data_IF_404846145843
#
_entry.id   IF_404846145843
#
_cell.length_a   1.000
_cell.length_b   1.000
_cell.length_c   1.000
_cell.angle_alpha   90.00
_cell.angle_beta   90.00
_cell.angle_gamma   90.00
#
_symmetry.space_group_name_H-M   'P 1'
#
loop_
_entity.id
_entity.type
_entity.pdbx_description
1 polymer ?
#
# COMPACT_ATOMS: atom_id res chain seq x y z
N UNK A 1 -3.03 -1.84 54.10
CA UNK A 1 -3.14 -2.72 53.10
C UNK A 1 -3.31 -1.78 51.57
N UNK A 2 -2.60 -0.75 51.78
CA UNK A 2 -2.69 -0.07 50.47
C UNK A 2 -1.38 -0.19 49.51
N UNK A 3 -0.36 -1.04 49.90
CA UNK A 3 1.17 -1.38 49.46
C UNK A 3 1.44 -1.98 48.14
N UNK A 4 0.07 -2.44 47.62
CA UNK A 4 0.07 -3.36 46.55
C UNK A 4 0.11 -2.78 45.15
N UNK A 5 -0.89 -1.74 45.27
CA UNK A 5 -1.20 -1.03 43.95
C UNK A 5 -0.07 -0.34 43.05
N UNK A 6 0.41 0.06 43.52
CA UNK A 6 2.13 0.56 43.07
C UNK A 6 3.08 0.07 42.31
N UNK A 7 3.08 -1.20 42.29
CA UNK A 7 4.12 -2.30 42.12
C UNK A 7 3.71 -2.48 39.92
N UNK A 8 2.03 -1.86 39.63
CA UNK A 8 1.79 -2.20 38.60
C UNK A 8 1.96 -1.33 37.66
N UNK A 9 2.82 0.03 37.72
CA UNK A 9 3.64 0.83 37.09
C UNK A 9 4.42 0.68 36.17
N UNK A 10 4.92 -1.05 36.14
CA UNK A 10 5.88 -1.13 35.66
C UNK A 10 6.08 -0.49 33.92
N UNK A 11 6.81 0.26 33.53
CA UNK A 11 7.33 1.23 32.74
C UNK A 11 7.56 0.10 31.51
N UNK A 12 6.47 0.11 30.76
CA UNK A 12 6.71 -1.48 29.58
C UNK A 12 7.98 -0.98 28.75
N UNK A 13 9.19 -1.59 28.92
CA UNK A 13 10.43 -1.11 28.27
C UNK A 13 9.62 -1.11 26.84
N UNK A 14 9.77 0.22 26.06
CA UNK A 14 8.81 0.04 24.75
C UNK A 14 9.86 -0.54 23.70
N UNK A 15 9.32 -1.76 23.62
CA UNK A 15 9.80 -2.90 22.68
C UNK A 15 10.48 -2.37 21.29
N UNK A 16 11.52 -2.20 20.87
CA UNK A 16 12.00 -1.73 19.69
C UNK A 16 11.74 -2.29 18.39
N UNK A 17 11.08 -1.93 17.39
CA UNK A 17 11.24 -2.84 16.21
C UNK A 17 12.17 -3.55 15.42
N UNK A 18 12.21 -4.35 14.69
CA UNK A 18 13.10 -4.61 14.20
C UNK A 18 12.86 -4.72 12.58
N UNK A 19 14.11 -4.87 11.60
CA UNK A 19 13.87 -4.94 10.47
C UNK A 19 12.58 -5.62 9.79
N UNK A 20 13.37 -7.21 10.25
CA UNK A 20 12.39 -8.19 9.99
C UNK A 20 11.00 -7.89 10.14
N UNK A 21 10.38 -7.10 11.52
CA UNK A 21 9.28 -6.45 11.98
C UNK A 21 8.51 -5.99 11.25
N UNK A 22 9.27 -4.92 10.70
CA UNK A 22 8.88 -3.86 9.89
C UNK A 22 8.35 -4.09 8.16
N UNK A 23 9.19 -5.35 7.50
CA UNK A 23 9.06 -6.24 6.46
C UNK A 23 7.92 -6.64 6.86
N UNK A 24 6.99 -7.83 7.59
CA UNK A 24 6.05 -8.10 7.89
C UNK A 24 5.33 -8.04 7.97
N UNK A 25 4.96 -6.67 8.58
CA UNK A 25 3.86 -5.86 8.71
C UNK A 25 3.56 -5.01 7.66
N UNK A 26 4.86 -4.64 6.68
CA UNK A 26 4.06 -3.79 5.44
C UNK A 26 3.54 -5.09 4.34
N UNK A 27 4.04 -6.46 4.47
CA UNK A 27 3.35 -7.04 3.70
C UNK A 27 2.09 -8.04 3.97
N UNK A 28 2.01 -7.68 5.27
CA UNK A 28 0.79 -7.95 5.71
C UNK A 28 -0.15 -7.18 5.44
N UNK A 29 0.03 -5.68 5.84
CA UNK A 29 -0.11 -4.50 5.24
C UNK A 29 -0.70 -4.51 3.84
N UNK A 30 -0.35 -4.85 2.87
CA UNK A 30 -0.42 -4.89 1.56
C UNK A 30 -1.08 -5.82 1.12
N UNK A 31 -1.06 -7.32 1.99
CA UNK A 31 -2.10 -8.44 1.83
C UNK A 31 -4.01 -7.92 1.94
N UNK A 32 -3.46 -7.65 3.00
CA UNK A 32 -5.32 -6.83 4.33
C UNK A 32 -5.71 -5.92 3.62
N UNK A 33 -5.02 -5.02 2.40
CA UNK A 33 -5.51 -3.80 1.78
C UNK A 33 -7.22 -3.95 1.51
N UNK A 34 -7.19 -4.90 0.73
CA UNK A 34 -8.67 -5.50 0.41
C UNK A 34 -9.58 -4.78 1.60
N UNK A 35 -9.31 -5.33 3.06
CA UNK A 35 -9.89 -5.66 4.02
C UNK A 35 -10.52 -4.07 4.21
N UNK A 36 -9.65 -3.25 3.99
CA UNK A 36 -9.72 -1.52 4.19
C UNK A 36 -10.41 -0.85 3.10
N UNK A 37 -10.12 -1.59 2.11
CA UNK A 37 -11.49 -1.24 0.82
C UNK A 37 -12.57 -1.55 1.05
N UNK A 38 -12.77 -2.59 1.81
CA UNK A 38 -14.51 -3.10 1.59
C UNK A 38 -15.26 -2.61 3.01
N UNK A 39 -14.50 -2.48 4.09
CA UNK A 39 -15.25 -2.69 5.25
C UNK A 39 -14.94 -0.72 5.63
N UNK A 40 -16.46 0.06 5.34
CA UNK A 40 -16.78 1.48 5.37
C UNK A 40 -16.08 2.18 6.43
N UNK A 41 -15.98 1.10 7.58
CA UNK A 41 -15.70 1.72 8.74
C UNK A 41 -14.46 3.10 9.25
N UNK A 42 -15.55 3.92 9.62
CA UNK A 42 -14.63 4.86 9.88
C UNK A 42 -13.82 4.96 10.85
N UNK A 43 -13.49 3.69 11.77
CA UNK A 43 -12.36 3.39 12.71
C UNK A 43 -11.22 2.84 12.22
N UNK A 44 -11.58 2.05 10.75
CA UNK A 44 -10.70 0.83 10.21
C UNK A 44 -10.04 0.23 11.05
N UNK A 45 -10.49 -0.44 12.30
CA UNK A 45 -9.86 -1.35 13.41
C UNK A 45 -10.09 -2.64 13.02
N UNK A 46 -10.72 -3.57 12.08
CA UNK A 46 -11.07 -4.55 11.76
C UNK A 46 -9.65 -5.10 10.59
N UNK A 47 -8.85 -3.93 10.00
CA UNK A 47 -7.95 -4.33 9.40
C UNK A 47 -7.05 -4.11 9.76
N UNK A 48 -6.88 -3.05 10.97
CA UNK A 48 -5.36 -3.23 12.15
C UNK A 48 -5.33 -4.81 12.98
N UNK A 49 -6.79 -5.00 13.29
CA UNK A 49 -6.89 -6.45 13.78
C UNK A 49 -6.11 -7.53 12.83
N UNK A 50 -6.55 -7.42 11.77
CA UNK A 50 -6.12 -8.35 10.38
C UNK A 50 -4.45 -8.40 10.58
N UNK A 51 -4.09 -7.55 10.63
CA UNK A 51 -2.30 -6.97 10.55
C UNK A 51 -1.98 -7.63 11.75
N UNK A 52 -2.68 -7.51 13.08
CA UNK A 52 -2.05 -7.74 14.34
C UNK A 52 -2.13 -9.49 13.95
N UNK A 53 -3.06 -10.12 13.76
CA UNK A 53 -3.31 -11.69 14.13
C UNK A 53 -2.19 -12.19 13.25
N UNK A 54 -1.94 -11.71 11.36
CA UNK A 54 -0.71 -11.55 10.73
C UNK A 54 0.59 -11.65 11.71
N UNK A 55 1.07 -10.59 12.33
CA UNK A 55 2.13 -10.47 12.71
C UNK A 55 2.49 -10.93 14.14
N UNK A 56 1.37 -11.30 14.49
CA UNK A 56 1.35 -12.94 15.82
C UNK A 56 1.38 -14.38 15.33
N UNK A 57 1.45 -14.55 14.04
CA UNK A 57 1.67 -15.79 13.40
C UNK A 57 3.02 -16.09 13.27
N UNK A 58 3.21 -14.90 12.66
CA UNK A 58 4.91 -14.78 12.76
C UNK A 58 5.81 -14.52 14.11
N UNK A 59 5.20 -14.90 15.28
CA UNK A 59 6.25 -14.72 16.84
C UNK A 59 5.83 -13.03 17.37
N UNK A 60 5.58 -11.99 16.33
CA UNK A 60 5.51 -10.51 16.36
C UNK A 60 4.27 -10.12 17.56
N UNK A 61 4.59 -10.26 18.66
CA UNK A 61 3.00 -9.52 19.81
C UNK A 61 3.47 -7.97 19.86
N UNK A 62 2.34 -7.35 19.01
CA UNK A 62 1.90 -6.00 19.08
C UNK A 62 1.12 -5.86 19.52
N UNK A 63 0.64 -4.53 19.66
CA UNK A 63 -0.48 -4.00 20.25
C UNK A 63 -1.57 -2.90 19.27
N UNK A 64 -2.64 -3.23 19.15
CA UNK A 64 -3.09 -2.66 17.84
C UNK A 64 -2.27 -0.89 17.77
N UNK A 65 -2.36 -0.16 19.08
CA UNK A 65 -1.76 1.31 18.89
C UNK A 65 -0.56 1.16 18.38
N UNK A 66 0.42 0.07 19.13
CA UNK A 66 1.83 -0.20 17.87
C UNK A 66 1.80 0.01 16.94
N UNK A 67 1.23 -0.76 16.13
CA UNK A 67 0.93 -0.82 14.95
C UNK A 67 0.35 0.12 14.04
N UNK A 68 -0.72 0.96 14.44
CA UNK A 68 -1.29 2.18 14.17
C UNK A 68 -0.27 2.89 14.23
N UNK A 69 0.61 3.11 15.05
CA UNK A 69 1.62 4.47 15.18
C UNK A 69 2.88 3.68 14.27
N UNK A 70 3.18 2.87 14.09
CA UNK A 70 4.04 2.39 13.46
C UNK A 70 3.71 2.27 11.44
N UNK A 71 2.87 2.28 11.64
CA UNK A 71 2.30 2.46 9.99
C UNK A 71 1.92 3.96 9.61
N UNK A 72 1.84 4.71 10.07
CA UNK A 72 1.23 6.49 10.63
C UNK A 72 3.28 7.07 10.31
N UNK A 73 3.94 6.62 11.49
CA UNK A 73 5.45 6.70 11.27
C UNK A 73 5.97 6.22 10.24
N UNK A 74 5.79 5.31 9.17
CA UNK A 74 6.17 4.52 7.71
C UNK A 74 5.59 5.74 6.78
N UNK A 75 4.22 5.87 6.71
CA UNK A 75 3.65 6.64 5.71
C UNK A 75 4.83 8.14 6.05
N UNK A 76 4.68 8.90 7.17
CA UNK A 76 5.33 9.90 7.26
C UNK A 76 6.54 9.95 6.83
N UNK A 77 7.46 9.31 7.60
CA UNK A 77 8.93 8.68 6.89
C UNK A 77 8.92 8.52 4.99
N UNK A 78 7.95 7.99 4.94
CA UNK A 78 8.12 7.71 3.09
C UNK A 78 8.18 8.89 2.26
N UNK A 79 7.02 9.62 2.55
CA UNK A 79 6.52 10.79 1.87
C UNK A 79 7.36 11.98 2.58
N UNK A 80 8.50 12.32 3.23
CA UNK A 80 9.39 12.77 3.79
C UNK A 80 10.60 12.75 2.63
N UNK A 81 11.02 11.59 2.54
CA UNK A 81 11.76 10.42 1.61
C UNK A 81 11.22 11.12 0.51
N UNK A 82 10.72 10.90 -0.01
CA UNK A 82 9.94 10.93 -1.55
C UNK A 82 10.10 12.70 -1.65
N UNK A 83 9.80 13.49 -1.41
CA UNK A 83 10.23 14.87 -1.04
C UNK A 83 11.60 15.06 -1.52
N UNK A 84 12.37 14.55 -0.86
CA UNK A 84 13.74 14.52 -0.67
C UNK A 84 14.36 14.01 -1.90
N UNK A 85 13.81 12.46 -2.45
CA UNK A 85 14.17 12.37 -4.14
C UNK A 85 13.98 13.35 -5.11
N UNK A 86 12.66 13.93 -5.32
CA UNK A 86 12.38 14.67 -5.89
C UNK A 86 12.67 16.17 -5.71
N UNK A 87 13.54 16.44 -4.86
CA UNK A 87 14.13 17.82 -4.49
C UNK A 87 15.80 17.36 -5.32
N UNK A 88 16.68 16.06 -4.95
CA UNK A 88 18.33 16.17 -4.77
C UNK A 88 18.26 15.26 -5.76
N UNK A 89 17.29 14.33 -6.50
CA UNK A 89 17.43 13.48 -7.60
C UNK A 89 18.16 12.28 -7.19
N UNK A 90 18.75 11.99 -5.89
CA UNK A 90 19.06 10.57 -5.27
C UNK A 90 17.67 10.38 -4.63
N UNK A 91 18.30 8.84 -3.94
CA UNK A 91 17.39 8.25 -3.19
C UNK A 91 17.78 8.65 -1.55
N UNK A 92 17.52 8.84 -0.42
CA UNK A 92 18.21 8.72 0.64
C UNK A 92 17.98 7.30 1.08
N UNK A 93 17.86 7.52 2.67
CA UNK A 93 18.73 6.41 3.93
C UNK A 93 17.70 5.25 4.17
N UNK A 94 16.42 5.68 3.90
CA UNK A 94 14.98 5.15 4.11
C UNK A 94 15.02 3.71 3.90
N UNK A 95 14.92 2.91 4.02
CA UNK A 95 15.33 1.17 3.78
C UNK A 95 14.26 0.76 3.32
N UNK A 96 12.80 1.13 3.63
CA UNK A 96 11.79 0.40 3.53
C UNK A 96 11.20 1.26 1.91
N UNK A 97 11.56 2.57 1.23
CA UNK A 97 11.36 3.05 0.69
C UNK A 97 10.81 2.69 -0.83
N UNK A 98 11.15 1.35 -1.36
CA UNK A 98 10.56 0.64 -2.44
C UNK A 98 9.29 -0.18 -1.82
N UNK A 99 8.99 -0.44 -0.93
CA UNK A 99 8.60 -1.38 -0.06
C UNK A 99 6.96 -0.25 -0.19
N UNK A 100 6.85 1.10 0.23
CA UNK A 100 6.25 1.52 0.45
C UNK A 100 5.54 2.34 -0.98
N UNK A 101 5.84 2.07 -2.15
CA UNK A 101 5.46 3.05 -3.52
C UNK A 101 4.06 1.93 -3.05
N UNK A 102 4.06 0.77 -3.69
CA UNK A 102 2.86 0.07 -3.37
C UNK A 102 1.47 0.42 -2.38
N UNK A 103 2.06 0.91 -1.39
CA UNK A 103 1.04 1.05 -0.29
C UNK A 103 0.39 2.32 -0.48
N UNK A 104 1.32 3.29 -0.67
CA UNK A 104 0.88 5.03 -1.73
C UNK A 104 -0.38 4.84 -2.80
N UNK A 105 0.47 3.94 -3.67
CA UNK A 105 -0.52 3.96 -4.88
C UNK A 105 -1.98 3.06 -4.34
N UNK A 106 -2.07 2.23 -3.78
CA UNK A 106 -3.30 1.79 -3.03
C UNK A 106 -3.72 2.79 -2.25
N UNK A 107 -3.43 3.43 -1.14
CA UNK A 107 -4.02 4.49 -0.80
C UNK A 107 -4.79 5.97 -1.89
N UNK A 108 -3.83 5.90 -3.15
CA UNK A 108 -4.56 6.76 -3.79
C UNK A 108 -5.35 6.43 -4.23
N UNK A 109 -5.79 4.77 -4.88
CA UNK A 109 -6.92 4.56 -5.31
C UNK A 109 -8.48 4.81 -4.20
N UNK A 110 -8.02 4.47 -3.22
CA UNK A 110 -9.08 4.63 -2.28
C UNK A 110 -9.52 5.70 -2.01
N UNK A 111 -8.93 6.46 -2.11
CA UNK A 111 -9.18 8.02 -1.95
C UNK A 111 -10.12 8.40 -2.89
N UNK A 112 -9.36 8.35 -3.85
CA UNK A 112 -10.33 7.97 -5.40
C UNK A 112 -11.45 8.06 -5.12
N UNK A 113 -12.09 7.08 -5.19
CA UNK A 113 -13.29 6.00 -5.11
C UNK A 113 -13.96 6.89 -3.52
N UNK A 114 -13.15 7.09 -2.07
CA UNK A 114 -14.18 8.11 -1.89
C UNK A 114 -14.64 8.83 -1.45
N UNK A 115 -13.55 9.77 -2.84
CA UNK A 115 -14.14 11.16 -3.22
C UNK A 115 -15.49 10.91 -4.16
N UNK A 116 -15.04 10.12 -5.15
CA UNK A 116 -16.62 9.68 -6.16
C UNK A 116 -17.44 9.36 -5.14
N UNK A 117 -17.71 8.65 -4.25
CA UNK A 117 -19.03 8.52 -3.52
C UNK A 117 -19.25 9.56 -2.58
N UNK A 118 -18.37 10.59 -2.12
CA UNK A 118 -18.95 12.00 -1.74
C UNK A 118 -19.33 12.95 -2.27
N UNK A 119 -18.56 12.78 -4.04
CA UNK A 119 -19.05 13.66 -4.67
C UNK A 119 -20.64 13.28 -5.26
N UNK A 120 -21.22 12.10 -5.22
CA UNK A 120 -22.02 11.99 -6.21
C UNK A 120 -23.61 12.03 -4.80
N UNK A 121 -22.92 12.24 -3.50
CA UNK A 121 -24.44 12.75 -2.56
C UNK A 121 -24.85 13.93 -2.72
N UNK A 122 -23.71 14.93 -3.05
CA UNK A 122 -23.91 16.57 -3.41
C UNK A 122 -25.36 17.20 -3.72
N UNK A 123 -25.79 16.40 -5.01
CA UNK A 123 -26.59 17.15 -5.65
C UNK A 123 -28.00 16.21 -6.15
N UNK A 124 -28.16 14.59 -5.46
CA UNK A 124 -28.59 13.44 -5.72
C UNK A 124 -29.62 13.04 -4.73
N UNK A 125 -29.37 13.85 -3.61
CA UNK A 125 -30.60 13.29 -2.43
C UNK A 125 -31.79 13.42 -2.44
N UNK A 126 -32.69 12.36 -4.28
CA UNK A 126 -33.51 12.44 -4.31
C UNK A 126 -34.13 11.64 -5.24
N UNK A 127 -32.94 10.68 -5.72
CA UNK A 127 -33.86 9.52 -6.07
C UNK A 127 -32.95 7.82 -6.38
N UNK A 128 -32.42 7.55 -5.41
CA UNK A 128 -31.85 6.12 -4.86
C UNK A 128 -32.35 5.24 -3.77
N UNK A 129 -33.33 4.57 -3.32
CA UNK A 129 -33.99 3.71 -2.58
C UNK A 129 -32.85 2.30 -2.76
N UNK A 130 -32.10 2.21 -1.56
CA UNK A 130 -30.73 1.68 -1.75
C UNK A 130 -31.29 0.18 -2.23
N UNK A 131 -32.22 -0.83 -1.91
CA UNK A 131 -32.73 -1.54 -1.79
C UNK A 131 -32.63 -2.59 -2.92
N UNK A 132 -32.25 -1.69 -4.72
CA UNK A 132 -32.05 -2.69 -5.64
C UNK A 132 -30.18 -2.82 -5.08
N UNK A 133 -29.34 -2.32 -4.71
CA UNK A 133 -28.16 -2.71 -4.65
C UNK A 133 -28.00 -3.88 -4.25
N UNK A 134 -28.90 -4.28 -3.16
CA UNK A 134 -28.83 -6.09 -2.23
C UNK A 134 -28.97 -6.71 -3.01
N UNK A 135 -30.40 -6.86 -3.87
CA UNK A 135 -30.84 -7.51 -4.59
C UNK A 135 -30.04 -7.92 -5.95
N UNK A 136 -28.59 -7.24 -5.99
CA UNK A 136 -27.39 -7.83 -7.18
C UNK A 136 -26.74 -8.62 -6.42
N UNK A 137 -26.22 -8.49 -5.65
CA UNK A 137 -25.29 -9.24 -4.97
C UNK A 137 -25.70 -10.76 -4.81
N UNK A 138 -26.85 -10.54 -4.26
CA UNK A 138 -27.23 -12.06 -3.35
C UNK A 138 -27.56 -12.92 -5.42
N UNK A 139 -27.01 -12.31 -5.90
CA UNK A 139 -27.35 -13.67 -7.75
C UNK A 139 -26.06 -13.87 -7.76
N UNK A 140 -25.37 -13.35 -7.17
CA UNK A 140 -23.48 -14.29 -7.51
C UNK A 140 -23.20 -15.11 -5.99
N UNK A 141 -23.74 -15.15 -5.14
CA UNK A 141 -23.44 -16.11 -4.12
C UNK A 141 -24.08 -17.72 -4.05
N UNK A 142 -24.56 -17.60 -5.41
CA UNK A 142 -25.46 -19.33 -5.14
C UNK A 142 -24.76 -20.12 -5.84
N UNK A 143 -23.37 -19.85 -6.16
CA UNK A 143 -22.81 -21.33 -6.48
C UNK A 143 -21.60 -21.60 -6.39
N UNK A 144 -21.50 -21.67 -5.07
CA UNK A 144 -20.69 -22.51 -4.34
C UNK A 144 -21.16 -22.26 -2.44
N UNK A 145 -21.21 -23.59 -2.30
CA UNK A 145 -20.81 -24.99 -1.21
C UNK A 145 -21.76 -25.42 -0.32
N UNK A 146 -22.14 -26.40 -0.76
CA UNK A 146 -22.23 -27.71 0.14
C UNK A 146 -21.63 -28.63 0.25
N UNK A 147 -21.08 -28.16 1.55
CA UNK A 147 -20.15 -28.84 2.74
C UNK A 147 -20.78 -28.71 4.40
N UNK A 148 -21.67 -29.34 4.59
CA UNK A 148 -22.10 -29.45 6.08
C UNK A 148 -20.81 -30.32 7.43
N UNK A 149 -19.86 -29.03 7.78
CA UNK A 149 -19.10 -29.94 8.57
C UNK A 149 -19.68 -29.31 10.16
N UNK A 150 -20.65 -29.60 11.12
CA UNK A 150 -21.39 -29.08 12.24
C UNK A 150 -20.23 -29.02 13.38
N UNK A 151 -19.13 -27.88 13.90
CA UNK A 151 -18.79 -27.77 14.70
C UNK A 151 -19.65 -26.80 16.15
N UNK A 152 -19.96 -27.16 17.41
CA UNK A 152 -20.77 -26.61 18.14
C UNK A 152 -19.27 -26.07 19.07
N UNK A 153 -19.33 -24.81 19.09
CA UNK A 153 -18.57 -24.23 20.17
C UNK A 153 -19.22 -23.69 21.53
N UNK A 154 -19.66 -23.94 22.27
CA UNK A 154 -20.40 -23.11 22.95
C UNK A 154 -19.12 -22.08 23.41
N UNK A 155 -19.94 -20.50 23.33
CA UNK A 155 -19.81 -19.55 23.71
C UNK A 155 -20.42 -19.52 25.26
N UNK A 156 -19.09 -18.66 26.25
CA UNK A 156 -19.79 -18.47 27.43
C UNK A 156 -19.68 -16.66 27.48
N UNK A 157 -21.13 -16.29 27.83
CA UNK A 157 -20.53 -14.91 27.77
C UNK A 157 -20.61 -14.41 29.54
N UNK A 158 -19.66 -13.70 29.36
CA UNK A 158 -19.08 -13.08 30.24
C UNK A 158 -19.42 -11.10 30.28
N UNK A 159 -20.48 -10.57 30.80
CA UNK A 159 -20.78 -9.75 30.84
C UNK A 159 -19.84 -8.59 31.81
N UNK A 160 -18.83 -7.83 31.30
CA UNK A 160 -17.94 -6.89 31.88
C UNK A 160 -18.57 -5.69 31.74
N UNK A 161 -19.35 -4.86 32.96
CA UNK A 161 -19.87 -3.87 33.07
C UNK A 161 -19.06 -2.52 33.43
N UNK A 162 -19.20 -1.52 32.37
CA UNK A 162 -18.00 -0.68 32.39
C UNK A 162 -18.46 1.08 33.10
N UNK A 163 -17.54 0.71 34.08
CA UNK A 163 -17.83 2.27 34.80
C UNK A 163 -16.93 3.30 34.84
N UNK A 164 -17.87 4.32 34.38
CA UNK A 164 -17.43 5.99 33.68
C UNK A 164 -16.90 6.20 35.16
N UNK A 165 -15.64 7.05 35.28
CA UNK A 165 -14.85 7.59 36.16
C UNK A 165 -14.29 8.93 35.23
N UNK A 166 -15.48 9.45 35.96
CA UNK A 166 -14.68 11.14 35.42
C UNK A 166 -13.74 11.73 36.59
N UNK A 167 -12.84 12.23 35.61
CA UNK A 167 -11.43 13.20 36.63
C UNK A 167 -11.31 14.10 36.21
N UNK A 168 -11.59 15.02 36.89
CA UNK A 168 -11.04 16.85 36.43
C UNK A 168 -9.31 17.70 36.37
N UNK A 169 -8.40 17.64 35.42
CA UNK A 169 -7.69 17.71 34.99
C UNK A 169 -7.03 19.38 35.82
N UNK A 170 -6.51 19.29 37.14
CA UNK A 170 -6.07 20.55 37.77
C UNK A 170 -4.22 21.17 37.42
N UNK A 171 -4.47 22.00 37.42
CA UNK A 171 -2.97 22.46 36.39
C UNK A 171 -2.21 22.06 37.02
N UNK A 172 -1.06 22.06 36.93
CA UNK A 172 0.53 22.16 36.58
C UNK A 172 1.16 22.82 36.46
N UNK A 173 1.84 23.76 36.60
CA UNK A 173 3.32 24.85 35.81
C UNK A 173 4.12 23.87 35.95
N UNK A 174 5.20 24.10 34.61
CA UNK A 174 6.14 23.38 34.34
C UNK A 174 7.11 25.03 34.49
N UNK A 175 7.99 24.73 35.24
CA UNK A 175 9.47 25.52 34.95
C UNK A 175 10.36 25.41 33.55
N UNK A 176 10.68 26.37 33.67
CA UNK A 176 11.95 26.55 32.51
C UNK A 176 13.34 26.51 33.36
N UNK A 177 13.93 25.30 32.84
CA UNK A 177 15.82 25.57 32.88
C UNK A 177 16.30 25.01 31.81
N UNK A 178 17.21 25.52 31.92
CA UNK A 178 17.96 26.14 30.45
C UNK A 178 19.42 24.34 30.47
N UNK A 179 19.65 24.38 29.07
CA UNK A 179 20.75 23.42 29.17
C UNK A 179 21.33 23.68 27.92
N UNK A 180 22.43 23.63 28.34
CA UNK A 180 23.61 24.57 27.04
C UNK A 180 23.81 23.50 25.70
N UNK A 181 23.79 24.33 24.72
CA UNK A 181 24.17 23.44 23.12
C UNK A 181 25.62 23.08 23.21
N UNK A 182 25.98 22.20 23.57
CA UNK A 182 27.64 21.26 23.01
C UNK A 182 27.06 20.82 21.61
N UNK A 183 28.18 21.26 21.03
CA UNK A 183 28.37 21.04 19.83
C UNK A 183 29.04 19.82 19.38
N UNK A 184 28.20 18.82 18.50
CA UNK A 184 28.76 17.66 17.91
C UNK A 184 29.29 17.99 16.44
N UNK A 185 30.83 18.35 16.23
CA UNK A 185 31.42 18.13 14.75
C UNK A 185 31.16 16.36 14.62
N UNK A 186 30.92 15.71 13.71
CA UNK A 186 31.35 14.46 13.38
C UNK A 186 31.46 14.76 11.97
N UNK A 187 32.88 14.76 11.67
CA UNK A 187 33.48 14.48 10.27
C UNK A 187 33.86 12.51 10.24
N UNK A 188 32.68 12.10 9.57
CA UNK A 188 32.89 10.47 9.34
C UNK A 188 33.62 10.17 7.91
N UNK A 189 34.77 9.82 8.09
CA UNK A 189 35.48 9.54 6.67
C UNK A 189 34.45 8.35 6.52
N UNK A 190 34.62 7.90 4.81
CA UNK A 190 34.13 6.74 4.48
C UNK A 190 35.43 5.95 4.22
N UNK A 191 35.50 4.95 4.60
CA UNK A 191 36.42 3.74 4.60
C UNK A 191 35.10 2.98 3.58
N UNK A 192 36.23 2.64 2.62
CA UNK A 192 35.55 1.87 1.58
C UNK A 192 35.90 0.60 1.50
N UNK A 193 35.16 -0.53 1.66
CA UNK A 193 35.27 -1.87 1.84
C UNK A 193 35.39 -2.64 0.22
N UNK A 194 36.30 -2.69 -0.32
CA UNK A 194 36.23 -3.65 -1.55
C UNK A 194 35.79 -5.15 -1.01
N UNK A 195 34.96 -5.76 -1.49
CA UNK A 195 34.41 -7.14 -1.55
C UNK A 195 35.09 -7.74 -2.86
N UNK A 196 35.82 -8.50 -3.08
CA UNK A 196 36.51 -9.54 -3.34
C UNK A 196 34.99 -10.91 -3.39
N UNK A 197 34.34 -10.89 -4.47
CA UNK A 197 33.44 -12.03 -5.50
C UNK A 197 34.25 -12.97 -6.04
N UNK A 198 34.30 -13.90 -5.15
CA UNK A 198 35.28 -14.98 -6.08
C UNK A 198 33.67 -15.96 -6.81
N UNK A 199 33.95 -16.23 -8.30
CA UNK A 199 33.03 -16.31 -9.21
C UNK A 199 33.10 -17.93 -8.80
N UNK A 200 32.39 -19.33 -8.47
CA UNK A 200 32.18 -20.38 -8.55
C UNK A 200 31.50 -20.84 -9.96
N UNK A 201 31.41 -21.19 -10.74
CA UNK A 201 30.78 -21.54 -12.24
C UNK A 201 30.11 -22.91 -11.37
N UNK A 202 28.80 -23.08 -11.94
CA UNK A 202 28.33 -24.48 -12.42
C UNK A 202 28.31 -25.22 -13.58
N UNK A 203 28.33 -26.52 -13.69
CA UNK A 203 28.27 -26.95 -14.32
C UNK A 203 27.32 -27.58 -15.73
N UNK A 204 27.40 -27.16 -16.85
CA UNK A 204 26.46 -27.02 -17.93
C UNK A 204 25.52 -28.43 -18.26
N UNK A 205 24.68 -28.81 -17.77
CA UNK A 205 23.40 -29.90 -18.00
C UNK A 205 23.03 -29.62 -19.69
N UNK A 206 23.73 -30.12 -20.40
CA UNK A 206 23.01 -30.18 -21.94
C UNK A 206 21.34 -30.79 -22.46
N UNK A 207 20.35 -29.36 -22.90
CA UNK A 207 18.81 -29.85 -23.04
C UNK A 207 19.18 -29.45 -24.31
N UNK A 208 18.73 -30.21 -25.05
CA UNK A 208 18.86 -30.66 -26.75
C UNK A 208 17.10 -29.69 -26.98
N UNK A 209 17.81 -28.62 -27.74
CA UNK A 209 17.09 -28.03 -29.01
C UNK A 209 15.44 -28.31 -29.31
N UNK A 210 14.84 -26.79 -29.03
CA UNK A 210 13.57 -26.99 -30.08
C UNK A 210 13.91 -25.94 -30.88
N UNK A 211 14.52 -25.97 -32.22
CA UNK A 211 14.96 -24.14 -32.61
C UNK A 211 13.78 -23.98 -33.38
N UNK A 212 12.96 -22.37 -32.88
CA UNK A 212 12.01 -21.83 -33.91
C UNK A 212 12.82 -21.19 -34.51
N UNK A 213 12.81 -21.47 -35.42
CA UNK A 213 13.28 -20.64 -36.91
C UNK A 213 12.51 -19.51 -37.37
N UNK A 214 12.87 -18.13 -36.43
CA UNK A 214 12.44 -17.54 -36.52
C UNK A 214 13.24 -16.45 -38.12
N UNK A 215 12.38 -16.44 -39.23
CA UNK A 215 13.31 -15.78 -40.24
C UNK A 215 13.20 -14.38 -40.16
N UNK A 216 14.19 -13.52 -39.67
CA UNK A 216 14.50 -12.23 -39.50
C UNK A 216 15.56 -12.04 -40.61
N UNK A 217 15.35 -11.77 -41.52
CA UNK A 217 15.75 -11.45 -43.06
C UNK A 217 15.98 -10.14 -43.37
N UNK A 218 16.44 -9.51 -42.60
CA UNK A 218 17.16 -8.10 -42.77
C UNK A 218 18.09 -7.30 -41.82
N UNK A 219 19.32 -8.87 -42.32
CA UNK A 219 20.34 -8.09 -41.04
C UNK A 219 22.01 -8.04 -42.30
N UNK A 220 22.35 -6.39 -41.94
CA UNK A 220 23.81 -6.44 -42.71
C UNK A 220 24.94 -7.74 -42.36
N UNK A 221 25.39 -8.03 -43.05
CA UNK A 221 27.36 -8.58 -43.38
C UNK A 221 27.85 -7.63 -42.98
N UNK A 222 28.02 -7.46 -41.50
CA UNK A 222 29.46 -6.69 -41.59
C UNK A 222 30.56 -7.40 -40.44
N UNK A 223 31.90 -8.13 -40.99
CA UNK A 223 32.36 -9.05 -40.47
C UNK A 223 33.10 -8.44 -39.28
N UNK A 224 32.55 -7.91 -38.54
CA UNK A 224 33.09 -7.64 -37.04
C UNK A 224 32.11 -7.54 -36.23
N UNK A 225 32.85 -8.60 -35.07
CA UNK A 225 32.42 -9.28 -33.90
C UNK A 225 31.69 -8.31 -33.03
N UNK A 226 30.21 -7.84 -33.37
CA UNK A 226 29.97 -6.71 -32.65
C UNK A 226 30.16 -6.80 -31.01
N UNK A 227 30.32 -5.69 -30.34
CA UNK A 227 31.36 -5.49 -29.02
C UNK A 227 29.92 -6.17 -28.00
N UNK A 228 30.07 -6.30 -26.95
CA UNK A 228 28.80 -6.72 -25.64
C UNK A 228 28.13 -5.25 -25.23
N UNK A 229 28.90 -4.01 -25.50
CA UNK A 229 28.40 -2.54 -25.24
C UNK A 229 27.03 -2.48 -26.54
N UNK A 230 27.76 -2.85 -28.33
CA UNK A 230 27.20 -2.82 -29.21
C UNK A 230 25.74 -3.54 -29.01
N UNK A 231 25.76 -4.65 -28.36
CA UNK A 231 24.66 -5.55 -28.43
C UNK A 231 23.57 -4.94 -27.26
N UNK A 232 24.01 -4.99 -25.91
CA UNK A 232 23.57 -4.08 -25.21
C UNK A 232 22.87 -2.72 -25.62
N UNK A 233 23.44 -1.77 -25.84
CA UNK A 233 23.42 0.11 -26.68
C UNK A 233 22.03 -0.88 -27.90
N UNK A 234 22.37 -1.69 -28.11
CA UNK A 234 21.17 -2.40 -29.36
C UNK A 234 19.16 -2.68 -28.52
N UNK A 235 19.59 -3.35 -27.43
CA UNK A 235 18.61 -3.64 -26.84
C UNK A 235 18.04 -2.52 -26.15
N UNK A 236 18.83 -1.40 -25.48
CA UNK A 236 18.00 -0.22 -24.80
C UNK A 236 17.68 0.71 -25.70
N UNK A 237 18.29 0.83 -27.03
CA UNK A 237 17.19 1.37 -28.14
C UNK A 237 15.87 1.05 -29.15
N UNK A 238 16.23 -0.87 -29.18
CA UNK A 238 14.62 -1.10 -29.29
C UNK A 238 13.91 -0.64 -27.88
N UNK A 239 14.17 -1.00 -26.26
CA UNK A 239 13.40 -0.60 -25.52
C UNK A 239 12.80 0.77 -25.09
N UNK A 240 13.94 1.35 -25.44
CA UNK A 240 13.06 2.87 -25.54
C UNK A 240 12.05 3.48 -26.47
N UNK A 241 12.44 2.89 -27.78
CA UNK A 241 11.05 2.90 -28.99
C UNK A 241 9.93 2.06 -28.48
N UNK A 242 9.88 1.00 -27.90
CA UNK A 242 9.32 0.21 -27.13
C UNK A 242 8.10 1.02 -26.63
N UNK A 243 9.28 1.64 -25.33
CA UNK A 243 8.16 2.75 -24.23
C UNK A 243 7.68 4.06 -24.64
N UNK A 244 8.30 4.37 -25.57
CA UNK A 244 7.81 5.52 -26.63
C UNK A 244 6.45 5.02 -26.94
N UNK A 245 6.40 3.96 -27.77
CA UNK A 245 5.00 3.64 -28.56
C UNK A 245 3.64 3.30 -26.83
N UNK A 246 4.32 2.27 -26.51
CA UNK A 246 3.79 2.26 -25.31
C UNK A 246 3.05 3.82 -24.90
N UNK A 247 3.35 4.66 -24.52
CA UNK A 247 2.67 5.84 -23.82
C UNK A 247 2.06 6.59 -25.20
N UNK A 248 2.72 6.62 -26.48
CA UNK A 248 1.13 6.89 -27.28
C UNK A 248 0.58 6.14 -27.19
N UNK A 249 0.27 4.59 -27.21
CA UNK A 249 -0.87 4.29 -26.98
C UNK A 249 -1.70 4.46 -25.56
N UNK A 250 -0.94 4.87 -24.66
CA UNK A 250 -1.47 5.35 -23.31
C UNK A 250 -2.18 6.63 -23.65
N UNK A 251 -2.19 7.16 -24.28
CA UNK A 251 -2.30 8.95 -24.59
C UNK A 251 -3.85 8.93 -25.11
N UNK A 252 -3.87 7.94 -26.51
CA UNK A 252 -4.60 7.52 -27.24
C UNK A 252 -6.32 6.90 -26.56
N UNK A 253 -5.71 5.62 -25.64
CA UNK A 253 -6.27 5.30 -25.00
C UNK A 253 -7.22 6.20 -24.09
N UNK A 254 -6.87 7.00 -23.36
CA UNK A 254 -6.82 8.37 -22.73
C UNK A 254 -8.17 9.60 -23.39
N UNK A 255 -7.47 9.50 -24.57
CA UNK A 255 -8.47 10.01 -25.30
C UNK A 255 -9.93 9.74 -26.02
N UNK A 256 -9.37 8.42 -25.75
CA UNK A 256 -11.23 7.50 -26.15
C UNK A 256 -12.13 7.98 -24.88
N UNK A 257 -11.11 7.51 -23.54
CA UNK A 257 -11.98 7.77 -22.57
C UNK A 257 -12.65 8.76 -22.68
N UNK A 258 -12.02 10.02 -22.77
CA UNK A 258 -12.85 11.19 -22.49
C UNK A 258 -13.69 11.50 -23.82
N UNK A 259 -13.24 10.98 -24.73
CA UNK A 259 -14.82 11.15 -26.20
C UNK A 259 -15.97 10.35 -25.17
N UNK A 260 -15.96 9.00 -24.84
CA UNK A 260 -16.95 8.32 -24.32
C UNK A 260 -17.62 9.08 -22.90
N UNK A 261 -16.74 9.99 -22.34
CA UNK A 261 -17.45 10.40 -21.04
C UNK A 261 -17.95 11.38 -21.83
N UNK A 262 -17.93 12.23 -22.94
CA UNK A 262 -18.53 13.65 -23.28
C UNK A 262 -19.95 12.88 -24.10
N UNK A 263 -19.96 12.07 -24.34
CA UNK A 263 -20.71 11.02 -25.01
C UNK A 263 -22.15 10.84 -23.95
N UNK A 264 -21.59 10.31 -23.00
CA UNK A 264 -22.34 9.97 -21.60
C UNK A 264 -22.81 11.48 -20.99
N UNK A 265 -22.40 11.98 -21.13
CA UNK A 265 -22.64 13.75 -20.46
C UNK A 265 -24.18 14.35 -21.76
N UNK A 266 -23.80 14.10 -22.71
CA UNK A 266 -24.76 14.55 -23.76
C UNK A 266 -25.96 13.74 -23.82
N UNK A 267 -25.69 12.40 -23.18
CA UNK A 267 -27.34 11.46 -23.59
C UNK A 267 -27.84 12.09 -22.13
N UNK A 268 -26.87 12.10 -21.00
CA UNK A 268 -27.32 12.41 -19.82
C UNK A 268 -28.33 13.59 -19.53
N UNK A 269 -27.73 14.84 -20.78
CA UNK A 269 -28.63 16.23 -20.56
C UNK A 269 -29.80 15.78 -21.48
N UNK A 270 -29.74 15.29 -22.62
CA UNK A 270 -30.89 14.48 -23.01
C UNK A 270 -31.91 14.19 -22.46
N UNK A 271 -31.35 13.10 -21.94
CA UNK A 271 -32.33 12.66 -20.60
C UNK A 271 -33.37 13.13 -19.91
N UNK A 272 -32.27 14.10 -19.41
CA UNK A 272 -32.83 15.50 -18.45
C UNK A 272 -33.99 16.66 -18.96
N UNK A 273 -33.50 16.16 -20.21
CA UNK A 273 -34.64 17.41 -20.81
C UNK A 273 -36.06 16.72 -21.17
N UNK A 274 -35.96 15.25 -21.82
CA UNK A 274 -36.97 14.73 -21.85
C UNK A 274 -37.96 14.45 -20.88
N UNK A 275 -37.11 14.15 -19.67
CA UNK A 275 -38.24 13.76 -18.27
C UNK A 275 -38.84 15.06 -17.82
N UNK A 276 -38.44 16.38 -18.87
CA UNK A 276 -38.93 17.90 -18.11
C UNK A 276 -40.36 18.09 -19.01
N UNK A 277 -40.16 17.38 -20.00
CA UNK A 277 -41.40 17.35 -21.05
C UNK A 277 -42.86 16.51 -20.48
N UNK A 278 -42.79 15.78 -19.76
CA UNK A 278 -43.75 14.62 -19.24
C UNK A 278 -44.90 15.34 -18.44
N UNK A 279 -44.77 16.64 -18.37
CA UNK A 279 -45.65 17.20 -16.77
C UNK A 279 -45.56 18.53 -17.14
#
# INVERSE_FOLDING_TARGET
MEEVAFKLAQEKKVRKWTTNEIVILIESWKRNYKVKRQVSDKSNKSFYLAICKDLCQHGYKRSLKEIVVKTQWLLRSYRKEKKYVLKKGCMGNFPFFCNMIDIEKLESQTESINKLKKGCMGDFQYFCNTTDIEKLESQTESINTKSGVDCSLSSDESDEEIIAEENDPEAAQVTKDNLPSDGCNSDSASQSCFVDNHSEEPDEAVAEGTSILVNNSHLPNSDLPATTEDILLGFYKEFQKTNHQFKRNDAILLGLFKDQNEIFKTQACLMKKLMKQDI
#
